data_IF_168981555871
#
_entry.id   IF_168981555871
#
_cell.length_a   1.000
_cell.length_b   1.000
_cell.length_c   1.000
_cell.angle_alpha   90.00
_cell.angle_beta   90.00
_cell.angle_gamma   90.00
#
_symmetry.space_group_name_H-M   'P 1'
#
loop_
_entity.id
_entity.type
_entity.pdbx_description
1 polymer ?
#
# COMPACT_ATOMS: atom_id res chain seq x y z
N UNK A 1 9.19 16.78 51.98
CA UNK A 1 8.03 16.39 51.86
C UNK A 1 7.96 15.57 50.62
N UNK A 2 7.86 14.20 50.33
CA UNK A 2 8.18 13.71 48.77
C UNK A 2 6.80 13.59 48.48
N UNK A 3 6.28 13.83 47.97
CA UNK A 3 5.04 14.05 47.20
C UNK A 3 5.29 12.48 46.26
N UNK A 4 4.64 11.22 46.92
CA UNK A 4 4.86 9.93 46.37
C UNK A 4 3.38 10.30 45.29
N UNK A 5 3.81 10.35 43.70
CA UNK A 5 2.46 10.35 42.86
C UNK A 5 2.54 8.56 42.90
N UNK A 6 1.22 8.42 43.51
CA UNK A 6 0.34 6.67 43.68
C UNK A 6 -0.13 6.51 42.12
N UNK A 7 0.02 7.12 41.25
CA UNK A 7 -0.95 6.78 39.93
C UNK A 7 0.23 6.47 38.78
N UNK A 8 1.53 5.95 38.84
CA UNK A 8 2.32 5.25 38.24
C UNK A 8 2.88 3.83 39.08
N UNK A 9 2.35 3.31 39.51
CA UNK A 9 2.61 1.70 40.28
C UNK A 9 2.30 1.03 39.30
N UNK A 10 2.88 0.46 38.32
CA UNK A 10 2.84 -0.37 37.32
C UNK A 10 3.83 -0.26 36.05
N UNK A 11 4.04 1.11 35.79
CA UNK A 11 5.11 1.22 34.32
C UNK A 11 6.30 0.92 34.80
N UNK A 12 6.90 0.67 35.44
CA UNK A 12 8.26 0.63 35.54
C UNK A 12 8.31 -1.25 36.11
N UNK A 13 9.50 -2.03 35.45
CA UNK A 13 9.64 -3.34 35.64
C UNK A 13 8.60 -4.09 34.77
N UNK A 14 7.80 -3.76 33.79
CA UNK A 14 7.28 -4.13 32.41
C UNK A 14 8.34 -5.36 31.90
N UNK A 15 8.54 -6.13 32.13
CA UNK A 15 9.84 -6.61 30.29
C UNK A 15 8.90 -6.19 29.07
N UNK A 16 9.43 -5.57 28.29
CA UNK A 16 9.41 -5.98 26.91
C UNK A 16 9.67 -6.29 26.26
N UNK A 17 8.76 -7.65 26.17
CA UNK A 17 9.22 -8.63 25.10
C UNK A 17 9.93 -8.04 23.58
N UNK A 18 11.11 -8.66 23.17
CA UNK A 18 11.41 -8.42 21.83
C UNK A 18 12.43 -7.06 21.93
N UNK A 19 12.50 -6.35 23.15
CA UNK A 19 13.70 -5.19 23.03
C UNK A 19 14.99 -5.97 22.54
N UNK A 20 15.40 -6.87 22.98
CA UNK A 20 16.62 -7.00 22.06
C UNK A 20 16.98 -7.41 20.46
N UNK A 21 15.80 -7.75 20.23
CA UNK A 21 15.11 -8.09 18.93
C UNK A 21 15.33 -6.57 17.71
N UNK A 22 14.37 -5.32 18.37
CA UNK A 22 14.24 -4.92 17.97
C UNK A 22 15.78 -3.70 17.63
N UNK A 23 16.34 -3.99 19.16
CA UNK A 23 17.61 -2.88 19.24
C UNK A 23 18.55 -3.58 18.30
N UNK A 24 18.27 -4.99 17.80
CA UNK A 24 19.43 -5.38 16.77
C UNK A 24 19.22 -5.05 15.38
N UNK A 25 17.96 -5.40 15.31
CA UNK A 25 17.34 -4.88 13.78
C UNK A 25 17.87 -3.03 13.73
N UNK A 26 17.80 -2.13 14.63
CA UNK A 26 18.02 -0.97 14.51
C UNK A 26 19.35 -0.26 14.57
N UNK A 27 19.54 -1.25 15.47
CA UNK A 27 21.17 -1.07 15.41
C UNK A 27 21.93 -1.51 14.28
N UNK A 28 21.76 -2.24 13.12
CA UNK A 28 21.94 -2.79 12.02
C UNK A 28 21.19 -1.79 10.60
N UNK A 29 20.34 -1.53 10.84
CA UNK A 29 19.82 -0.32 9.98
C UNK A 29 20.59 1.01 9.85
N UNK A 30 20.61 1.39 10.97
CA UNK A 30 22.02 2.34 11.23
C UNK A 30 23.13 2.68 11.03
N UNK A 31 23.68 0.99 10.85
CA UNK A 31 24.73 0.91 10.81
C UNK A 31 25.09 0.94 9.79
N UNK A 32 24.70 0.41 8.86
CA UNK A 32 24.08 0.01 7.68
C UNK A 32 24.05 0.92 6.85
N UNK A 33 23.04 1.65 7.29
CA UNK A 33 23.01 3.48 6.75
C UNK A 33 22.51 2.96 5.02
N UNK A 34 21.77 1.82 4.93
CA UNK A 34 21.47 1.46 3.91
C UNK A 34 19.75 1.42 3.50
N UNK A 35 19.54 2.73 2.61
CA UNK A 35 18.25 3.26 2.33
C UNK A 35 17.87 4.69 2.89
N UNK A 36 18.94 5.44 3.79
CA UNK A 36 18.94 6.27 4.54
C UNK A 36 19.47 7.33 3.83
N UNK A 37 18.54 8.37 3.60
CA UNK A 37 19.06 9.81 2.02
C UNK A 37 20.17 10.31 2.88
N UNK A 38 20.99 10.54 2.82
CA UNK A 38 22.60 11.40 3.28
C UNK A 38 22.39 13.26 2.73
N UNK A 39 23.22 13.41 3.56
CA UNK A 39 22.99 14.96 3.71
C UNK A 39 23.21 15.40 2.09
N UNK A 40 24.02 14.82 1.70
CA UNK A 40 24.42 14.67 -0.01
C UNK A 40 23.28 14.30 -0.52
N UNK A 41 22.51 13.82 -0.33
CA UNK A 41 21.48 13.08 -1.56
C UNK A 41 20.76 13.55 -1.04
N UNK A 42 19.75 14.51 0.25
CA UNK A 42 18.80 15.09 0.30
C UNK A 42 19.13 16.60 -0.20
N UNK A 43 20.65 16.93 -0.47
CA UNK A 43 20.49 18.79 -1.02
C UNK A 43 20.36 18.29 -2.46
N UNK A 44 21.13 16.75 -3.26
CA UNK A 44 20.99 17.16 -4.45
C UNK A 44 19.60 17.00 -4.64
N UNK A 45 18.87 16.42 -4.05
CA UNK A 45 17.17 15.86 -4.56
C UNK A 45 16.50 17.56 -4.87
N UNK A 46 17.06 18.29 -3.26
CA UNK A 46 16.24 19.22 -3.60
C UNK A 46 16.92 20.31 -5.05
N UNK A 47 18.22 19.78 -5.29
CA UNK A 47 18.78 20.73 -5.94
C UNK A 47 17.85 20.36 -7.97
N UNK A 48 17.70 18.94 -7.87
CA UNK A 48 16.96 18.07 -9.55
C UNK A 48 15.37 19.12 -9.11
N UNK A 49 14.70 19.09 -7.75
CA UNK A 49 13.91 20.06 -7.66
C UNK A 49 12.84 20.89 -8.63
N UNK A 50 14.26 22.12 -7.98
CA UNK A 50 14.86 23.64 -8.74
C UNK A 50 14.85 23.46 -10.25
N UNK A 51 15.89 22.25 -10.55
CA UNK A 51 16.32 22.49 -12.05
C UNK A 51 14.84 22.07 -13.12
N UNK A 52 13.94 21.29 -12.69
CA UNK A 52 12.63 20.92 -12.98
C UNK A 52 11.64 22.73 -13.29
N UNK A 53 12.27 23.29 -12.25
CA UNK A 53 11.58 24.89 -12.20
C UNK A 53 11.41 25.87 -13.43
N UNK A 54 13.17 25.43 -13.91
CA UNK A 54 13.66 26.52 -15.39
C UNK A 54 13.84 26.06 -16.40
N UNK A 55 12.96 25.13 -16.73
CA UNK A 55 12.39 24.99 -18.24
C UNK A 55 10.94 25.34 -18.19
N UNK A 56 10.22 25.88 -17.40
CA UNK A 56 8.79 27.00 -18.44
C UNK A 56 8.84 28.09 -17.70
N UNK A 57 9.49 28.75 -18.63
CA UNK A 57 9.07 30.53 -18.98
C UNK A 57 9.61 31.16 -20.07
N UNK A 58 8.96 30.75 -20.98
CA UNK A 58 8.87 31.47 -22.24
C UNK A 58 7.43 31.09 -23.14
N UNK A 59 5.96 31.50 -23.11
CA UNK A 59 6.54 32.90 -23.25
C UNK A 59 5.01 33.58 -22.16
N UNK A 60 5.62 34.95 -21.69
CA UNK A 60 5.19 36.30 -21.57
C UNK A 60 4.28 36.63 -21.34
N UNK A 61 3.98 37.00 -19.60
CA UNK A 61 4.00 39.01 -18.87
C UNK A 61 2.79 39.36 -19.27
N UNK A 62 2.15 39.64 -18.04
CA UNK A 62 2.51 40.56 -17.34
C UNK A 62 1.02 40.58 -16.18
N UNK A 63 0.93 40.45 -14.79
CA UNK A 63 1.80 41.40 -14.36
C UNK A 63 1.83 41.18 -12.64
N UNK A 64 3.34 41.21 -11.98
CA UNK A 64 3.49 40.70 -10.69
C UNK A 64 2.83 41.45 -9.95
N UNK A 65 2.51 41.23 -8.61
CA UNK A 65 2.65 41.85 -7.11
C UNK A 65 1.25 41.50 -6.35
N UNK A 66 1.22 41.10 -5.13
CA UNK A 66 2.88 41.32 -4.29
C UNK A 66 2.87 40.19 -2.90
N UNK A 67 3.18 39.34 -2.57
CA UNK A 67 3.46 39.10 -1.42
C UNK A 67 3.91 40.87 -0.24
N UNK A 68 2.51 41.01 0.11
CA UNK A 68 3.17 41.85 1.35
C UNK A 68 1.56 41.87 2.37
N UNK A 69 2.12 42.22 3.33
CA UNK A 69 1.53 42.36 4.79
C UNK A 69 -0.03 42.62 4.80
N UNK A 70 -1.11 42.35 5.46
CA UNK A 70 -1.92 43.23 6.17
C UNK A 70 -1.82 43.79 7.64
N UNK A 71 -1.03 45.24 6.87
CA UNK A 71 -1.19 46.83 8.18
C UNK A 71 -1.82 47.82 7.58
N UNK A 72 -2.61 47.87 8.06
CA UNK A 72 -3.66 49.21 7.93
C UNK A 72 -4.09 49.79 6.81
N UNK A 73 -5.65 50.12 6.78
CA UNK A 73 -6.37 51.06 6.25
C UNK A 73 -6.15 52.26 5.83
N UNK A 74 -6.60 52.76 4.90
CA UNK A 74 -7.62 53.48 4.63
C UNK A 74 -9.00 53.59 3.62
N UNK A 75 -10.41 53.80 4.05
CA UNK A 75 -11.00 54.50 3.03
C UNK A 75 -10.72 55.66 1.76
N UNK A 76 -11.71 54.25 0.55
CA UNK A 76 -12.65 55.48 0.10
C UNK A 76 -13.45 54.34 -0.55
N UNK A 77 -14.82 55.03 -0.67
CA UNK A 77 -15.85 54.54 -1.49
C UNK A 77 -15.87 55.28 -3.03
N UNK A 78 -16.54 54.20 -3.49
CA UNK A 78 -17.50 54.59 -4.60
C UNK A 78 -18.44 53.79 -5.19
N UNK A 79 -19.73 54.24 -5.14
CA UNK A 79 -20.80 53.16 -5.58
C UNK A 79 -20.94 52.61 -7.42
N UNK A 80 -21.47 51.55 -7.54
CA UNK A 80 -22.64 51.64 -8.03
C UNK A 80 -23.68 50.29 -8.10
N UNK A 81 -24.80 50.71 -7.57
CA UNK A 81 -26.05 50.50 -8.21
C UNK A 81 -26.43 49.22 -8.96
N UNK A 82 -26.72 47.81 -8.43
CA UNK A 82 -27.53 47.23 -9.50
C UNK A 82 -29.17 46.85 -8.56
N UNK A 83 -29.97 47.70 -8.48
CA UNK A 83 -31.43 47.25 -7.81
C UNK A 83 -32.40 45.68 -8.56
N UNK A 84 -31.79 45.00 -7.48
CA UNK A 84 -32.79 44.08 -7.66
C UNK A 84 -33.89 43.36 -6.76
N UNK A 85 -34.95 43.37 -7.40
CA UNK A 85 -36.45 43.85 -7.31
C UNK A 85 -36.82 42.78 -6.06
N UNK A 86 -37.46 43.32 -5.38
CA UNK A 86 -38.02 42.62 -3.98
C UNK A 86 -39.58 42.36 -4.15
N UNK A 87 -39.29 41.29 -4.76
CA UNK A 87 -40.76 40.27 -5.11
C UNK A 87 -41.12 39.98 -3.56
N UNK A 88 -42.19 40.31 -3.32
CA UNK A 88 -42.93 39.97 -2.19
C UNK A 88 -43.44 38.39 -2.52
N UNK A 89 -42.99 37.46 -1.87
CA UNK A 89 -43.38 36.28 -2.24
C UNK A 89 -44.08 36.01 -0.82
N UNK A 90 -45.76 36.11 -1.05
CA UNK A 90 -46.72 35.79 -0.47
C UNK A 90 -46.73 34.42 0.49
N UNK A 91 -45.96 34.48 1.47
CA UNK A 91 -46.00 33.17 2.51
C UNK A 91 -47.49 32.53 2.51
N UNK A 92 -47.90 32.06 1.64
CA UNK A 92 -48.82 30.61 1.93
C UNK A 92 -48.97 29.89 2.95
N UNK A 93 -49.07 30.48 3.83
CA UNK A 93 -49.19 29.11 5.28
C UNK A 93 -49.88 28.29 4.78
N UNK A 94 -49.01 27.00 4.83
CA UNK A 94 -49.63 25.59 5.07
C UNK A 94 -47.65 24.82 5.18
N UNK A 95 -48.01 23.74 6.35
CA UNK A 95 -47.31 23.09 6.45
C UNK A 95 -45.99 23.66 7.76
N UNK A 96 -46.03 23.86 8.69
CA UNK A 96 -45.37 23.82 10.03
C UNK A 96 -43.89 22.82 9.35
N UNK A 97 -42.48 23.21 8.58
CA UNK A 97 -41.34 22.42 8.81
C UNK A 97 -40.54 23.39 9.13
N UNK A 98 -40.06 23.08 10.51
CA UNK A 98 -38.85 23.90 10.87
C UNK A 98 -37.64 23.91 9.88
N UNK A 99 -36.85 24.66 9.04
CA UNK A 99 -36.01 24.93 8.09
C UNK A 99 -34.83 24.59 9.08
N UNK A 100 -34.31 23.86 10.44
CA UNK A 100 -33.47 23.24 10.99
C UNK A 100 -33.64 21.89 11.28
N UNK A 101 -34.97 21.19 10.53
CA UNK A 101 -35.17 20.28 10.92
C UNK A 101 -35.01 19.30 9.33
N UNK A 102 -35.05 20.17 8.64
CA UNK A 102 -35.23 19.98 7.10
C UNK A 102 -33.71 19.35 6.92
N UNK A 103 -32.90 20.78 7.59
CA UNK A 103 -31.54 20.28 7.46
C UNK A 103 -30.97 18.67 7.96
N UNK A 104 -31.53 18.89 8.94
CA UNK A 104 -30.74 17.27 9.67
C UNK A 104 -31.28 16.20 8.99
N UNK A 105 -32.65 16.20 7.98
CA UNK A 105 -33.26 15.08 7.43
C UNK A 105 -32.10 14.87 6.20
N UNK A 106 -31.91 15.63 5.55
CA UNK A 106 -30.79 15.79 4.51
C UNK A 106 -29.44 15.13 4.61
N UNK A 107 -28.64 15.73 5.65
CA UNK A 107 -27.56 15.61 6.83
C UNK A 107 -27.73 13.75 7.00
N UNK A 108 -28.31 13.15 7.28
CA UNK A 108 -28.79 12.00 8.42
C UNK A 108 -28.78 11.13 6.94
N UNK A 109 -29.55 12.07 5.62
CA UNK A 109 -29.65 11.03 4.39
C UNK A 109 -27.89 10.71 3.70
N UNK A 110 -27.49 11.77 3.83
CA UNK A 110 -26.07 12.18 3.32
C UNK A 110 -24.95 10.82 4.13
N UNK A 111 -25.30 10.92 5.55
CA UNK A 111 -24.25 10.04 6.47
C UNK A 111 -24.98 8.68 6.10
N UNK A 112 -26.35 8.23 5.71
CA UNK A 112 -26.95 7.08 5.79
C UNK A 112 -25.92 6.52 4.11
N UNK A 113 -25.57 7.82 3.32
CA UNK A 113 -25.03 6.94 2.05
C UNK A 113 -23.47 6.92 2.16
N UNK A 114 -22.95 7.48 2.84
CA UNK A 114 -21.49 7.66 3.22
C UNK A 114 -21.21 6.39 3.75
N UNK A 115 -21.87 6.12 4.92
CA UNK A 115 -21.63 4.85 5.57
C UNK A 115 -22.06 3.04 4.85
N UNK A 116 -23.45 3.32 3.69
CA UNK A 116 -22.96 2.17 2.95
C UNK A 116 -21.90 2.02 2.09
N UNK A 117 -21.04 3.28 1.45
CA UNK A 117 -19.89 2.89 0.52
C UNK A 117 -18.75 2.90 1.65
N UNK A 118 -18.38 3.51 2.53
CA UNK A 118 -17.60 2.79 3.27
C UNK A 118 -17.73 1.58 4.13
N UNK A 119 -18.98 1.08 4.05
CA UNK A 119 -19.02 -0.59 4.11
C UNK A 119 -18.88 -1.16 2.71
N UNK A 120 -19.42 -0.91 1.68
CA UNK A 120 -18.72 -1.71 0.85
C UNK A 120 -17.23 -1.60 0.24
N UNK A 121 -16.62 -0.31 1.13
CA UNK A 121 -14.77 -0.28 0.50
C UNK A 121 -14.20 -1.26 1.84
N UNK A 122 -14.97 -1.23 2.94
CA UNK A 122 -14.24 -2.03 4.08
C UNK A 122 -14.68 -3.88 3.18
N UNK A 123 -15.90 -4.31 2.81
CA UNK A 123 -15.74 -5.79 2.33
C UNK A 123 -15.07 -5.67 1.26
N UNK A 124 -14.62 -4.65 0.93
CA UNK A 124 -13.74 -4.89 -0.55
C UNK A 124 -12.43 -4.96 -0.41
N UNK A 125 -11.76 -4.41 0.76
CA UNK A 125 -10.50 -4.70 1.46
C UNK A 125 -10.17 -5.34 1.69
N UNK A 126 -11.76 -6.19 2.85
CA UNK A 126 -11.24 -7.46 3.45
C UNK A 126 -10.66 -8.82 2.57
N UNK A 127 -11.76 -8.51 1.05
CA UNK A 127 -11.86 -9.53 0.23
C UNK A 127 -10.31 -9.66 -0.36
N UNK A 128 -9.91 -8.70 -0.81
CA UNK A 128 -8.56 -8.36 -1.26
C UNK A 128 -7.67 -8.87 -0.10
N UNK A 129 -7.54 -8.53 0.90
CA UNK A 129 -6.52 -9.02 2.36
C UNK A 129 -6.50 -10.47 1.91
N UNK A 130 -7.76 -10.98 2.21
CA UNK A 130 -8.24 -12.22 2.34
C UNK A 130 -7.39 -12.87 0.91
N UNK A 131 -7.45 -12.45 -0.57
CA UNK A 131 -7.21 -12.85 -1.68
C UNK A 131 -5.35 -12.78 -2.08
N UNK A 132 -4.76 -11.53 -1.41
CA UNK A 132 -3.51 -11.35 -1.62
C UNK A 132 -2.82 -12.87 -0.12
N UNK A 133 -3.60 -12.89 1.04
CA UNK A 133 -3.01 -14.01 1.58
C UNK A 133 -2.58 -15.07 1.18
N UNK A 134 -3.94 -15.61 0.42
CA UNK A 134 -3.67 -16.77 -0.29
C UNK A 134 -2.79 -17.09 -1.13
N UNK A 135 -2.77 -15.81 -2.26
CA UNK A 135 -1.31 -15.90 -2.76
C UNK A 135 -0.36 -15.91 -2.45
N UNK A 136 0.14 -15.55 -1.55
CA UNK A 136 0.50 -15.18 -0.55
C UNK A 136 1.39 -16.80 -0.12
N UNK A 137 0.63 -16.92 0.76
CA UNK A 137 0.59 -18.67 1.03
C UNK A 137 1.04 -19.63 0.14
N UNK A 138 -0.15 -19.40 -1.00
CA UNK A 138 -0.23 -20.33 -2.21
C UNK A 138 1.51 -20.31 -2.85
N UNK A 139 2.09 -19.10 -3.20
CA UNK A 139 3.47 -19.18 -3.52
C UNK A 139 4.18 -19.59 -2.96
N UNK A 140 4.55 -19.47 -1.40
CA UNK A 140 5.45 -19.35 -0.52
C UNK A 140 5.42 -21.33 -0.27
N UNK A 141 4.23 -22.24 -0.96
CA UNK A 141 4.07 -23.14 -0.47
C UNK A 141 4.60 -24.04 -1.67
N UNK A 142 4.27 -23.04 -3.12
CA UNK A 142 4.83 -23.65 -4.49
C UNK A 142 6.31 -23.54 -4.48
N UNK A 143 7.00 -22.23 -3.50
CA UNK A 143 8.55 -22.25 -3.53
C UNK A 143 9.50 -23.44 -2.83
N UNK A 144 8.43 -23.72 -1.74
CA UNK A 144 9.01 -24.77 -0.67
C UNK A 144 9.03 -26.15 -1.70
N UNK A 145 7.95 -26.61 -2.11
CA UNK A 145 7.84 -27.81 -3.00
C UNK A 145 9.20 -27.90 -3.98
N UNK A 146 8.84 -26.56 -4.92
CA UNK A 146 10.15 -26.31 -5.59
C UNK A 146 11.86 -26.80 -5.47
N UNK A 147 12.20 -26.18 -4.08
CA UNK A 147 13.60 -26.38 -3.47
C UNK A 147 13.19 -27.93 -3.68
N UNK A 148 12.18 -28.69 -2.54
CA UNK A 148 12.47 -30.28 -2.20
C UNK A 148 12.78 -30.65 -3.44
N UNK A 149 11.86 -30.37 -5.08
CA UNK A 149 12.02 -30.84 -6.34
C UNK A 149 13.71 -30.70 -7.08
N UNK A 150 14.28 -29.75 -6.25
CA UNK A 150 16.08 -29.51 -6.62
C UNK A 150 16.52 -30.25 -5.84
N UNK A 151 16.15 -30.41 -4.32
CA UNK A 151 16.79 -31.17 -3.84
C UNK A 151 17.05 -32.72 -4.14
N UNK A 152 15.55 -33.12 -4.52
CA UNK A 152 15.21 -34.44 -4.60
C UNK A 152 16.16 -34.86 -5.89
N UNK A 153 16.28 -34.15 -7.24
CA UNK A 153 16.91 -33.88 -8.36
C UNK A 153 18.58 -34.10 -7.79
N UNK A 154 19.18 -33.33 -7.19
CA UNK A 154 20.36 -33.21 -6.48
C UNK A 154 20.92 -34.87 -6.30
N UNK A 155 20.07 -35.08 -5.55
CA UNK A 155 20.07 -36.65 -4.62
C UNK A 155 20.02 -37.76 -5.48
N UNK A 156 19.59 -37.33 -6.80
CA UNK A 156 19.29 -38.91 -7.53
C UNK A 156 20.29 -38.29 -8.42
N UNK A 157 21.44 -37.98 -8.48
CA UNK A 157 22.52 -37.39 -9.54
C UNK A 157 22.38 -37.37 -10.42
N UNK A 158 21.18 -36.01 -11.13
CA UNK A 158 21.32 -35.41 -12.05
C UNK A 158 23.05 -34.30 -12.08
N UNK A 159 23.01 -33.99 -13.31
CA UNK A 159 24.00 -33.40 -13.67
C UNK A 159 23.45 -31.61 -13.23
N UNK A 160 24.05 -30.76 -13.62
CA UNK A 160 23.32 -29.19 -13.74
C UNK A 160 22.71 -28.80 -13.97
N UNK A 161 22.84 -29.15 -15.73
CA UNK A 161 22.05 -29.00 -16.60
C UNK A 161 21.07 -29.80 -16.77
N UNK A 162 20.74 -30.95 -16.11
CA UNK A 162 19.93 -31.83 -16.22
C UNK A 162 18.81 -31.17 -15.21
N UNK A 163 19.65 -30.62 -13.87
CA UNK A 163 18.36 -30.19 -13.35
C UNK A 163 17.81 -28.57 -13.15
N UNK A 164 18.55 -27.98 -14.21
CA UNK A 164 17.83 -26.55 -14.60
C UNK A 164 17.20 -27.04 -15.55
N UNK A 165 16.95 -27.81 -16.43
CA UNK A 165 15.89 -27.72 -17.30
C UNK A 165 14.59 -28.89 -16.94
N UNK A 166 14.97 -29.67 -16.21
CA UNK A 166 13.79 -30.53 -15.18
C UNK A 166 12.96 -29.46 -14.46
N UNK A 167 13.79 -28.08 -13.45
CA UNK A 167 13.09 -27.31 -12.85
C UNK A 167 12.49 -26.42 -14.05
N UNK A 168 12.81 -25.97 -14.86
CA UNK A 168 12.35 -25.39 -15.98
C UNK A 168 10.94 -26.04 -16.22
N UNK A 169 10.76 -27.47 -16.54
CA UNK A 169 9.55 -28.00 -16.67
C UNK A 169 8.55 -27.89 -15.68
N UNK A 170 8.98 -27.60 -14.40
CA UNK A 170 8.22 -28.06 -13.35
C UNK A 170 7.58 -26.39 -12.58
N UNK A 171 8.56 -25.36 -13.17
CA UNK A 171 7.75 -23.88 -13.41
C UNK A 171 6.83 -23.94 -14.75
N UNK A 172 7.08 -24.37 -15.59
CA UNK A 172 5.88 -24.90 -17.01
C UNK A 172 4.79 -25.14 -16.38
N UNK A 173 5.12 -26.88 -15.56
CA UNK A 173 3.99 -27.76 -15.25
C UNK A 173 4.29 -28.29 -14.35
N UNK A 174 3.58 -27.31 -13.12
CA UNK A 174 3.75 -28.02 -11.53
C UNK A 174 3.37 -29.15 -11.30
N UNK A 175 2.22 -29.53 -12.12
CA UNK A 175 1.69 -30.91 -11.59
C UNK A 175 3.12 -31.82 -12.06
N UNK A 176 3.42 -32.16 -13.05
CA UNK A 176 5.23 -32.89 -13.20
C UNK A 176 5.66 -32.98 -11.96
N UNK A 177 6.22 -31.90 -11.18
CA UNK A 177 6.99 -31.81 -10.07
C UNK A 177 5.36 -32.23 -8.88
N UNK A 178 4.92 -32.16 -8.80
CA UNK A 178 3.81 -33.04 -7.78
C UNK A 178 3.66 -34.38 -7.92
N UNK A 179 3.79 -35.22 -9.19
CA UNK A 179 3.95 -36.37 -9.65
C UNK A 179 5.28 -36.71 -8.91
N UNK A 180 6.45 -36.15 -9.68
CA UNK A 180 8.06 -36.55 -8.79
C UNK A 180 7.63 -36.69 -7.42
N UNK A 181 6.98 -35.57 -6.34
CA UNK A 181 6.66 -35.97 -5.02
C UNK A 181 6.09 -37.07 -4.53
N UNK A 182 5.31 -37.27 -5.37
CA UNK A 182 4.46 -38.70 -5.13
C UNK A 182 5.01 -40.21 -5.17
N UNK A 183 5.38 -40.22 -6.14
CA UNK A 183 6.31 -41.22 -6.54
C UNK A 183 7.30 -41.47 -5.61
N UNK A 184 7.52 -43.01 -5.27
CA UNK A 184 8.53 -43.95 -4.65
C UNK A 184 10.02 -43.10 -5.25
N UNK A 185 10.94 -43.27 -4.13
CA UNK A 185 12.19 -43.28 -4.67
C UNK A 185 13.16 -43.66 -5.87
N UNK A 186 12.37 -45.05 -5.97
CA UNK A 186 13.00 -45.93 -7.21
C UNK A 186 12.32 -45.64 -8.39
N UNK A 187 11.58 -44.92 -8.49
CA UNK A 187 10.95 -44.48 -9.86
C UNK A 187 11.29 -43.08 -10.27
N UNK A 188 11.57 -42.45 -9.55
CA UNK A 188 12.02 -41.30 -9.62
C UNK A 188 12.77 -40.38 -11.01
N UNK A 189 14.11 -41.33 -10.74
CA UNK A 189 15.01 -40.93 -11.41
C UNK A 189 14.41 -41.47 -13.51
N UNK A 190 13.96 -42.15 -13.28
CA UNK A 190 13.20 -42.96 -14.40
C UNK A 190 12.12 -42.00 -14.87
N UNK A 191 11.44 -41.59 -14.37
CA UNK A 191 10.55 -40.04 -14.49
C UNK A 191 11.50 -39.07 -14.84
N UNK A 192 11.44 -38.45 -14.21
CA UNK A 192 12.63 -37.09 -15.17
C UNK A 192 13.07 -37.11 -16.43
N UNK A 193 14.14 -38.87 -16.32
CA UNK A 193 14.55 -39.22 -17.30
C UNK A 193 13.82 -39.10 -18.63
N UNK A 194 12.67 -39.74 -18.32
CA UNK A 194 11.42 -39.80 -19.83
C UNK A 194 10.82 -38.28 -19.50
N UNK A 195 10.59 -37.55 -18.81
CA UNK A 195 10.14 -36.19 -18.82
C UNK A 195 10.90 -34.77 -20.05
N UNK A 196 12.33 -35.39 -19.30
CA UNK A 196 13.42 -34.91 -20.30
C UNK A 196 13.70 -34.95 -21.63
N UNK A 197 13.54 -36.48 -21.85
CA UNK A 197 13.59 -37.01 -22.89
C UNK A 197 12.10 -36.14 -23.79
N UNK A 198 11.24 -35.57 -23.53
CA UNK A 198 9.82 -35.44 -24.34
C UNK A 198 8.90 -36.51 -24.21
N UNK A 199 8.78 -37.68 -23.97
CA UNK A 199 8.87 -38.68 -23.98
C UNK A 199 6.90 -38.51 -23.48
N UNK A 200 6.93 -37.55 -22.00
CA UNK A 200 5.41 -37.26 -21.90
C UNK A 200 4.39 -35.63 -22.63
N UNK A 201 5.39 -35.35 -23.18
CA UNK A 201 4.66 -34.33 -24.14
C UNK A 201 4.22 -34.26 -25.32
N UNK A 202 4.62 -35.47 -26.26
CA UNK A 202 3.87 -36.05 -27.11
C UNK A 202 2.42 -36.97 -26.59
N UNK A 203 1.75 -36.94 -25.45
CA UNK A 203 1.08 -37.43 -25.07
C UNK A 203 -1.07 -36.43 -25.24
N UNK A 204 -0.45 -35.13 -25.76
CA UNK A 204 -1.39 -34.31 -25.56
C UNK A 204 -1.53 -33.49 -26.98
#
# INVERSE_FOLDING_TARGET
MDQKNHEAKGLYGIAFPYYDTLAAIYGRDIATGEGAEGVAEAVSNMEKEIALEDVRDQDDVEERACIDTPRRSVDSTSSCSKKRKKDNVKLKDSSSGDRFLDMFVDVQGELKSVCKHVGTMAESMMREAEAQEKIVSEEDTQQKLQNRAILELQKLGFTGTEVVNAALVFVKMPDQMRMLLALPDSLRREYILKMLAGKFLDIV
#
